data_IF_096807324526
#
_entry.id   IF_096807324526
#
_cell.length_a   1.000
_cell.length_b   1.000
_cell.length_c   1.000
_cell.angle_alpha   90.00
_cell.angle_beta   90.00
_cell.angle_gamma   90.00
#
_symmetry.space_group_name_H-M   'P 1'
#
loop_
_entity.id
_entity.type
_entity.pdbx_description
1 polymer ?
#
# COMPACT_ATOMS: atom_id res chain seq x y z
N UNK A 1 4.42 -4.82 -13.86
CA UNK A 1 4.19 -4.55 -12.19
C UNK A 1 3.57 -6.06 -12.50
N UNK A 2 3.65 -6.57 -11.25
CA UNK A 2 3.00 -7.53 -10.61
C UNK A 2 2.54 -7.49 -9.67
N UNK A 3 2.29 -6.28 -9.26
CA UNK A 3 1.27 -6.16 -7.78
C UNK A 3 2.27 -5.81 -6.37
N UNK A 4 3.60 -5.67 -7.05
CA UNK A 4 4.35 -5.21 -5.43
C UNK A 4 4.34 -3.96 -5.06
N UNK A 5 3.56 -3.18 -4.28
CA UNK A 5 3.14 -1.94 -3.89
C UNK A 5 4.34 -1.43 -3.51
N UNK A 6 5.33 -1.41 -2.86
CA UNK A 6 7.08 -0.80 -2.87
C UNK A 6 6.91 -0.38 -4.26
N UNK A 7 6.99 -1.24 -5.35
CA UNK A 7 7.79 -0.71 -6.72
C UNK A 7 6.29 -0.09 -7.47
N UNK A 8 4.98 0.31 -6.96
CA UNK A 8 4.23 1.04 -7.32
C UNK A 8 4.26 2.35 -7.55
N UNK A 9 5.01 3.06 -6.61
CA UNK A 9 5.11 4.60 -6.79
C UNK A 9 5.98 4.88 -8.35
N UNK A 10 7.23 3.54 -8.53
CA UNK A 10 8.01 3.90 -9.55
C UNK A 10 7.67 3.19 -11.08
N UNK A 11 6.47 2.41 -10.89
CA UNK A 11 6.02 2.11 -11.64
C UNK A 11 4.82 2.83 -12.71
N UNK A 12 4.26 3.15 -11.30
CA UNK A 12 3.33 4.35 -11.99
C UNK A 12 4.17 5.31 -12.83
N UNK A 13 5.06 5.95 -12.11
CA UNK A 13 5.90 7.54 -12.41
C UNK A 13 6.48 7.19 -13.96
N UNK A 14 6.75 6.04 -14.20
CA UNK A 14 7.56 5.40 -15.52
C UNK A 14 6.62 5.00 -16.53
N UNK A 15 5.41 4.37 -16.14
CA UNK A 15 4.20 4.26 -16.87
C UNK A 15 3.81 6.11 -17.47
N UNK A 16 3.55 6.24 -16.91
CA UNK A 16 3.16 7.87 -17.12
C UNK A 16 3.91 8.55 -17.94
N UNK A 17 5.31 8.74 -17.67
CA UNK A 17 5.94 9.30 -18.56
C UNK A 17 5.90 8.89 -20.14
N UNK A 18 6.48 7.49 -19.96
CA UNK A 18 6.37 6.70 -21.08
C UNK A 18 5.27 6.26 -21.80
N UNK A 19 4.26 6.50 -21.80
CA UNK A 19 2.84 5.85 -22.11
C UNK A 19 1.70 6.88 -22.12
N UNK A 20 1.18 7.62 -20.81
CA UNK A 20 0.39 8.22 -20.74
C UNK A 20 0.75 9.82 -21.12
N UNK A 21 1.56 10.62 -20.89
CA UNK A 21 2.13 11.44 -21.03
C UNK A 21 2.40 11.75 -23.08
N UNK A 22 2.59 10.47 -23.64
CA UNK A 22 3.03 10.64 -24.82
C UNK A 22 1.73 11.09 -25.63
N UNK A 23 1.80 12.03 -26.04
CA UNK A 23 0.88 12.06 -27.85
C UNK A 23 0.34 11.50 -28.60
N UNK A 24 1.36 10.91 -29.41
CA UNK A 24 1.39 9.96 -30.33
C UNK A 24 0.44 8.67 -29.69
N UNK A 25 -0.09 8.45 -28.92
CA UNK A 25 -0.77 7.05 -28.34
C UNK A 25 -1.71 7.36 -28.33
N UNK A 26 -2.90 6.77 -29.14
CA UNK A 26 -4.37 6.54 -28.24
C UNK A 26 -4.37 5.77 -27.50
N UNK A 27 -5.83 6.17 -27.04
CA UNK A 27 -6.10 5.07 -25.48
C UNK A 27 -6.27 3.66 -25.71
N UNK A 28 -6.66 3.39 -26.83
CA UNK A 28 -6.32 1.97 -26.84
C UNK A 28 -5.02 1.16 -26.93
N UNK A 29 -4.18 1.86 -27.46
CA UNK A 29 -3.00 1.56 -27.38
C UNK A 29 -2.35 1.48 -26.17
N UNK A 30 -2.55 2.74 -25.76
CA UNK A 30 -2.15 3.35 -23.64
C UNK A 30 -2.95 1.92 -22.88
N UNK A 31 -4.22 1.38 -23.53
CA UNK A 31 -4.73 0.26 -22.81
C UNK A 31 -4.14 -1.01 -22.97
N UNK A 32 -3.68 -1.08 -24.02
CA UNK A 32 -2.88 -2.31 -24.51
C UNK A 32 -1.38 -2.75 -23.79
N UNK A 33 -0.43 -1.60 -24.00
CA UNK A 33 0.27 -1.42 -23.14
C UNK A 33 0.18 -1.63 -21.48
N UNK A 34 -0.58 -1.10 -20.99
CA UNK A 34 -0.70 -1.13 -19.86
C UNK A 34 -1.19 -2.81 -19.66
N UNK A 35 -2.19 -3.48 -20.29
CA UNK A 35 -2.34 -5.43 -20.15
C UNK A 35 -1.36 -5.95 -20.50
N UNK A 36 -0.31 -4.79 -21.35
CA UNK A 36 0.68 -6.04 -21.47
C UNK A 36 2.13 -5.96 -20.93
N UNK A 37 2.21 -4.99 -19.75
CA UNK A 37 3.29 -4.77 -18.98
C UNK A 37 2.71 -4.80 -17.36
N UNK A 38 1.38 -5.67 -17.34
CA UNK A 38 1.13 -6.05 -15.73
C UNK A 38 0.66 -7.35 -16.22
N UNK A 39 1.50 -7.96 -14.77
CA UNK A 39 0.85 -9.74 -14.25
C UNK A 39 0.59 -9.57 -13.41
N UNK A 40 0.36 -10.97 -12.91
CA UNK A 40 -0.63 -11.66 -11.67
C UNK A 40 -1.66 -10.86 -11.14
N UNK A 41 -1.45 -10.43 -9.81
CA UNK A 41 -2.47 -10.01 -9.13
C UNK A 41 -2.99 -8.37 -9.98
N UNK A 42 -1.68 -7.75 -10.05
CA UNK A 42 -2.40 -6.46 -10.67
C UNK A 42 -2.79 -6.67 -11.90
N UNK A 43 -2.63 -7.61 -13.05
CA UNK A 43 -3.69 -7.86 -14.07
C UNK A 43 -4.97 -8.23 -13.68
N UNK A 44 -5.01 -9.02 -12.88
CA UNK A 44 -6.45 -9.13 -12.29
C UNK A 44 -7.13 -8.24 -12.15
N UNK A 45 -6.63 -7.53 -11.35
CA UNK A 45 -7.58 -6.31 -11.27
C UNK A 45 -8.83 -5.24 -12.28
N UNK A 46 -7.61 -5.48 -13.46
CA UNK A 46 -8.20 -5.02 -14.75
C UNK A 46 -8.69 -5.88 -15.86
N UNK A 47 -8.49 -7.03 -15.60
CA UNK A 47 -8.99 -8.09 -15.98
C UNK A 47 -10.14 -8.22 -16.95
N UNK A 48 -11.06 -7.72 -16.59
CA UNK A 48 -12.72 -7.81 -16.69
C UNK A 48 -13.12 -6.38 -17.26
N UNK A 49 -12.08 -5.41 -17.34
CA UNK A 49 -12.32 -4.26 -18.25
C UNK A 49 -12.27 -4.73 -19.10
N UNK A 50 -13.18 -3.46 -20.69
CA UNK A 50 -13.00 -4.29 -22.13
C UNK A 50 -11.55 -3.50 -22.59
N UNK A 51 -11.04 -4.50 -23.46
CA UNK A 51 -9.89 -3.34 -24.18
C UNK A 51 -10.64 -2.64 -25.23
N UNK A 52 -11.37 -1.76 -24.79
CA UNK A 52 -11.41 -0.38 -25.83
C UNK A 52 -11.15 1.36 -25.44
N UNK A 53 -11.12 2.07 -26.72
CA UNK A 53 -10.49 2.91 -26.51
C UNK A 53 -11.27 4.18 -25.14
N UNK A 54 -12.24 4.23 -24.72
CA UNK A 54 -12.93 4.60 -23.80
C UNK A 54 -12.39 4.13 -22.22
N UNK A 55 -12.20 2.64 -22.21
CA UNK A 55 -11.81 2.38 -21.08
C UNK A 55 -10.60 2.70 -20.39
N UNK A 56 -9.03 3.31 -20.79
CA UNK A 56 -8.32 3.60 -20.61
C UNK A 56 -8.01 4.08 -18.53
N UNK A 57 -8.89 5.23 -18.85
CA UNK A 57 -8.69 5.78 -18.06
C UNK A 57 -9.19 5.38 -16.65
N UNK A 58 -10.50 4.25 -17.30
CA UNK A 58 -11.16 3.47 -15.90
C UNK A 58 -10.16 2.42 -15.75
N UNK A 59 -9.50 1.43 -16.04
CA UNK A 59 -8.20 0.76 -16.11
C UNK A 59 -7.36 1.48 -15.26
N UNK A 60 -7.13 2.35 -15.10
CA UNK A 60 -5.64 3.27 -14.79
C UNK A 60 -6.21 3.52 -13.03
N UNK A 61 -7.31 4.16 -13.32
CA UNK A 61 -7.61 4.32 -11.54
C UNK A 61 -8.57 3.66 -11.15
N UNK A 62 -8.85 2.57 -11.48
CA UNK A 62 -8.71 1.05 -10.88
C UNK A 62 -7.38 0.55 -10.29
N UNK A 63 -6.55 0.70 -10.58
CA UNK A 63 -5.37 0.47 -10.70
C UNK A 63 -4.69 1.31 -9.93
N UNK A 64 -4.75 2.36 -9.73
CA UNK A 64 -4.32 3.52 -9.04
C UNK A 64 -5.48 3.09 -7.62
N UNK A 65 -6.35 2.97 -7.64
CA UNK A 65 -7.55 3.34 -6.02
C UNK A 65 -6.55 1.76 -5.42
N UNK A 66 -6.68 0.67 -6.41
CA UNK A 66 -6.07 -0.54 -5.47
C UNK A 66 -4.47 -0.18 -4.97
N UNK A 67 -3.62 0.51 -5.30
CA UNK A 67 -2.01 0.26 -5.21
C UNK A 67 -1.66 1.78 -4.63
N UNK A 68 -2.77 3.11 -3.91
CA UNK A 68 -2.50 3.97 -3.63
C UNK A 68 -2.89 4.15 -1.98
N UNK A 69 -4.25 3.16 -1.90
CA UNK A 69 -4.56 3.18 -0.53
C UNK A 69 -3.86 2.15 0.68
N UNK A 70 -2.49 3.13 0.74
CA UNK A 70 -1.16 2.55 1.49
C UNK A 70 -1.46 2.52 2.84
N UNK A 71 -2.61 3.56 3.13
CA UNK A 71 -2.64 3.58 4.90
C UNK A 71 -3.25 2.27 5.59
N UNK A 72 -4.38 1.23 4.84
CA UNK A 72 -4.68 0.22 5.47
C UNK A 72 -3.46 -0.50 5.29
N UNK A 73 -2.02 -0.58 4.74
CA UNK A 73 -1.52 -1.45 4.57
C UNK A 73 -0.67 -1.25 6.06
N UNK A 74 0.20 0.47 6.07
CA UNK A 74 0.55 0.83 7.23
C UNK A 74 -0.12 0.11 9.24
N UNK A 75 -1.70 0.59 8.64
CA UNK A 75 -2.39 0.15 9.91
C UNK A 75 -2.35 -1.46 10.25
N UNK A 76 -2.26 -1.98 9.66
CA UNK A 76 -2.03 -3.13 9.30
C UNK A 76 -0.33 -3.92 9.71
N UNK A 77 0.50 -3.23 9.19
CA UNK A 77 2.18 -3.51 9.92
C UNK A 77 1.74 -2.83 11.22
N UNK A 78 1.53 -1.57 11.74
CA UNK A 78 1.18 -0.79 12.87
C UNK A 78 0.67 -1.93 14.33
N UNK A 79 -0.81 -2.90 13.62
CA UNK A 79 -1.24 -3.69 14.42
C UNK A 79 -0.68 -5.01 15.19
N UNK A 80 0.30 -5.13 13.69
CA UNK A 80 1.55 -6.23 14.31
C UNK A 80 2.08 -5.99 14.90
N UNK A 81 2.55 -4.60 15.26
CA UNK A 81 3.70 -4.21 16.74
C UNK A 81 2.78 -4.00 17.52
N UNK A 82 1.48 -3.47 17.99
CA UNK A 82 0.98 -2.85 18.81
C UNK A 82 0.42 -4.50 19.60
N UNK A 83 0.02 -5.41 19.11
CA UNK A 83 -0.53 -6.79 19.30
C UNK A 83 0.56 -7.77 20.00
N UNK A 84 2.03 -7.55 19.07
CA UNK A 84 3.33 -8.26 19.93
C UNK A 84 3.50 -8.41 21.66
N UNK A 85 3.40 -9.59 22.06
CA UNK A 85 2.93 -10.12 23.76
C UNK A 85 3.56 -9.33 24.43
N UNK A 86 3.30 -8.55 25.30
CA UNK A 86 3.92 -7.70 26.15
C UNK A 86 4.94 -8.33 27.11
N UNK A 87 4.53 -9.82 27.59
CA UNK A 87 5.43 -10.19 28.49
C UNK A 87 5.95 -11.74 27.81
N UNK A 88 7.10 -11.89 28.37
CA UNK A 88 7.27 -12.82 28.49
C UNK A 88 6.97 -14.15 29.17
N UNK A 89 6.67 -15.39 28.96
CA UNK A 89 6.59 -16.35 30.49
C UNK A 89 7.59 -16.75 30.61
N UNK A 90 9.15 -16.64 30.27
CA UNK A 90 9.98 -15.91 31.07
C UNK A 90 10.99 -15.59 30.54
N UNK A 91 11.93 -14.33 31.07
CA UNK A 91 12.98 -13.29 30.73
C UNK A 91 14.22 -14.76 29.86
N UNK A 92 14.41 -14.53 28.54
CA UNK A 92 15.46 -15.13 27.63
C UNK A 92 15.44 -13.95 26.74
N UNK A 93 17.28 -14.23 26.64
CA UNK A 93 17.59 -12.93 25.23
C UNK A 93 16.86 -13.64 23.71
N UNK A 94 16.83 -15.07 23.77
CA UNK A 94 16.25 -15.59 22.60
C UNK A 94 14.60 -15.46 22.49
N UNK A 95 14.13 -15.39 23.23
CA UNK A 95 12.49 -14.42 23.33
C UNK A 95 12.59 -13.09 22.56
N UNK A 96 13.45 -12.47 23.58
CA UNK A 96 13.45 -10.58 23.07
C UNK A 96 13.94 -10.75 21.29
N UNK A 97 15.03 -11.30 20.82
CA UNK A 97 15.24 -11.54 19.88
C UNK A 97 14.09 -11.56 19.05
N UNK A 98 13.08 -12.67 19.03
CA UNK A 98 11.92 -13.25 18.48
C UNK A 98 10.63 -12.74 18.63
N UNK A 99 10.38 -11.43 19.54
CA UNK A 99 9.76 -11.04 19.96
C UNK A 99 10.13 -9.34 19.16
N UNK A 100 10.55 -9.16 18.90
CA UNK A 100 11.47 -7.87 18.40
C UNK A 100 11.31 -7.93 16.69
N UNK A 101 11.84 -9.37 16.18
CA UNK A 101 12.05 -9.80 15.02
C UNK A 101 10.89 -9.08 13.74
N UNK A 102 9.48 -10.04 14.32
CA UNK A 102 8.15 -9.67 13.29
C UNK A 102 8.41 -7.78 13.73
N UNK A 103 8.01 -6.94 14.71
CA UNK A 103 8.40 -5.52 14.71
C UNK A 103 9.22 -4.73 14.10
N UNK A 104 10.40 -5.45 14.00
CA UNK A 104 11.90 -4.93 13.56
C UNK A 104 12.03 -4.85 11.47
N UNK A 105 11.04 -6.21 11.14
CA UNK A 105 10.88 -6.34 9.77
C UNK A 105 10.28 -5.21 9.62
N UNK A 106 9.19 -5.45 10.21
CA UNK A 106 7.47 -4.62 9.88
C UNK A 106 8.14 -3.00 9.69
N UNK A 107 9.00 -2.37 11.18
CA UNK A 107 9.21 -0.96 10.95
C UNK A 107 10.17 -0.88 9.74
N UNK A 108 11.28 -1.99 9.19
CA UNK A 108 12.04 -1.66 8.43
C UNK A 108 11.28 -1.77 6.95
N UNK A 109 10.39 -2.36 6.94
CA UNK A 109 9.30 -2.23 5.78
C UNK A 109 8.65 -0.53 5.64
N UNK A 110 8.36 -0.36 6.61
CA UNK A 110 7.72 0.83 7.03
C UNK A 110 8.42 2.29 6.55
N UNK A 111 10.02 2.15 6.92
CA UNK A 111 11.12 2.75 6.78
C UNK A 111 11.19 2.72 5.04
N UNK A 112 11.44 1.41 4.14
CA UNK A 112 11.23 1.80 2.90
C UNK A 112 10.67 2.36 1.90
N UNK A 113 9.13 2.10 2.88
CA UNK A 113 7.88 2.95 2.22
C UNK A 113 8.31 4.71 1.99
N UNK A 114 9.16 5.20 2.40
CA UNK A 114 9.66 6.57 2.00
C UNK A 114 8.36 7.35 2.62
N UNK A 115 7.47 7.28 3.67
CA UNK A 115 6.51 7.96 4.06
C UNK A 115 7.34 9.22 4.97
N UNK A 116 6.84 10.66 4.66
CA UNK A 116 7.22 11.75 4.89
C UNK A 116 6.77 12.20 6.04
N UNK A 117 5.82 11.54 6.45
CA UNK A 117 4.77 11.43 7.60
C UNK A 117 4.46 10.20 8.70
N UNK A 118 5.86 9.65 8.85
CA UNK A 118 5.83 8.34 9.96
C UNK A 118 5.22 9.28 11.33
N UNK A 119 6.08 10.58 12.08
CA UNK A 119 4.99 10.48 12.88
C UNK A 119 2.94 10.54 13.04
N UNK A 120 3.06 11.13 11.77
CA UNK A 120 1.25 11.26 11.72
C UNK A 120 0.77 9.60 11.77
N UNK A 121 1.58 8.76 11.26
CA UNK A 121 1.03 7.31 11.30
C UNK A 121 1.36 6.49 12.71
N UNK A 122 2.32 6.70 13.27
CA UNK A 122 2.35 6.32 14.81
C UNK A 122 1.85 6.70 15.46
N UNK A 123 1.16 8.43 15.54
CA UNK A 123 0.76 9.30 16.45
C UNK A 123 -0.93 9.02 16.36
N UNK A 124 -1.26 8.86 14.96
CA UNK A 124 -2.59 8.56 14.95
C UNK A 124 -3.61 7.17 15.86
N UNK A 125 -2.89 6.05 15.42
CA UNK A 125 -3.41 4.65 16.19
C UNK A 125 -2.86 5.27 17.88
N UNK A 126 -2.05 5.59 18.20
CA UNK A 126 -1.66 6.01 19.38
C UNK A 126 -2.97 7.07 20.31
N UNK A 127 -3.33 7.78 19.68
CA UNK A 127 -3.56 9.40 20.31
C UNK A 127 -5.01 8.70 20.39
N UNK A 128 -5.43 7.55 19.18
CA UNK A 128 -7.30 7.04 19.12
C UNK A 128 -7.11 6.21 20.67
N UNK A 129 -6.16 5.29 20.93
CA UNK A 129 -6.04 4.62 22.09
C UNK A 129 -6.76 5.22 23.17
N UNK A 130 -5.88 6.61 22.93
CA UNK A 130 -5.73 7.52 24.16
C UNK A 130 -6.97 8.15 24.51
N UNK A 131 -8.09 8.22 23.34
CA UNK A 131 -9.36 8.48 23.44
C UNK A 131 -10.31 8.15 23.50
N UNK A 132 -11.83 8.05 24.36
CA UNK A 132 -12.69 7.72 25.19
C UNK A 132 -13.66 7.24 23.62
N UNK A 133 -14.26 6.16 23.63
CA UNK A 133 -15.01 5.48 22.71
C UNK A 133 -15.92 6.65 22.15
N UNK A 134 -16.44 7.59 22.60
CA UNK A 134 -17.57 8.39 21.66
C UNK A 134 -17.01 9.30 21.50
N UNK A 135 -15.67 9.41 20.85
CA UNK A 135 -14.27 10.36 20.84
C UNK A 135 -14.35 9.85 19.11
N UNK A 136 -13.89 8.26 19.48
CA UNK A 136 -13.52 7.43 18.34
C UNK A 136 -14.63 7.28 16.90
N UNK A 137 -15.85 7.45 17.46
CA UNK A 137 -16.63 7.41 16.13
C UNK A 137 -16.91 8.32 15.12
N UNK A 138 -16.38 9.44 16.06
CA UNK A 138 -16.55 10.93 15.31
C UNK A 138 -15.46 10.91 14.21
N UNK A 139 -14.16 10.14 14.39
CA UNK A 139 -12.89 9.94 13.44
C UNK A 139 -12.65 8.45 12.11
N UNK A 140 -13.98 8.03 12.15
CA UNK A 140 -14.42 6.80 11.16
C UNK A 140 -14.70 6.82 10.04
N UNK A 141 -15.39 8.26 9.75
CA UNK A 141 -15.58 9.14 8.53
C UNK A 141 -14.38 9.31 7.38
#
# INVERSE_FOLDING_TARGET
>A
FSGDICRWQEFRDLFQSLVINQTTLSNIERLHYLHGVLAGPAKTIISNIPLQADQFQHAWNTLCSAYENRRQFAETLFRRILDAPVRPPSPSAEYFERLLAGPLEAAQAMLEVSAPNLPSFILFPLIIRHLGPHTREGFEL
#
